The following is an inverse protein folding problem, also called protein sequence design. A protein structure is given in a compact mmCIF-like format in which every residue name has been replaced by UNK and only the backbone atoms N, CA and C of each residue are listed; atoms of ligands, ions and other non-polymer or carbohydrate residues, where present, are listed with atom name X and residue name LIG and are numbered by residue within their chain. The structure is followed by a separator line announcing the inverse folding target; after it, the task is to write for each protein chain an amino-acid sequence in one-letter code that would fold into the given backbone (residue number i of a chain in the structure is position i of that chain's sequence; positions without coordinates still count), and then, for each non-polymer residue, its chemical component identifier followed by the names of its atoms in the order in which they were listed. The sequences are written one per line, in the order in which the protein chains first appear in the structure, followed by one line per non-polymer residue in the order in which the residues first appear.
data_IF_592125771137
#
_entry.id   IF_592125771137
#
_cell.length_a   1.000
_cell.length_b   1.000
_cell.length_c   1.000
_cell.angle_alpha   90.00
_cell.angle_beta   90.00
_cell.angle_gamma   90.00
#
_symmetry.space_group_name_H-M   'P 1'
#
loop_
_entity.id
_entity.type
_entity.pdbx_description
1 polymer ?
#
# COMPACT_ATOMS: atom_id res chain seq x y z
N UNK A 1 18.60 22.65 -10.86
CA UNK A 1 19.22 22.09 -9.32
C UNK A 1 19.09 21.11 -9.21
N UNK A 2 19.19 19.98 -9.11
CA UNK A 2 18.91 18.54 -8.75
C UNK A 2 18.22 18.57 -7.87
N UNK A 3 16.84 17.76 -7.92
CA UNK A 3 15.89 17.94 -6.71
C UNK A 3 16.71 17.17 -5.56
N UNK A 4 16.30 17.34 -4.14
CA UNK A 4 17.38 16.81 -2.65
C UNK A 4 16.81 15.52 -2.97
N UNK A 5 17.02 14.42 -3.36
CA UNK A 5 16.42 12.96 -3.17
C UNK A 5 16.78 12.74 -1.94
N UNK A 6 16.05 12.22 -1.26
CA UNK A 6 16.53 11.31 -0.13
C UNK A 6 15.96 9.60 -0.31
N UNK A 7 16.68 8.94 0.01
CA UNK A 7 16.40 7.23 -0.33
C UNK A 7 15.64 7.09 1.46
N UNK A 8 15.00 5.84 1.36
CA UNK A 8 14.47 5.01 2.80
C UNK A 8 14.87 3.61 2.15
N UNK A 9 14.91 3.01 3.25
CA UNK A 9 14.92 1.24 3.48
C UNK A 9 13.78 0.56 3.15
N UNK A 10 13.26 0.24 2.27
CA UNK A 10 11.96 -0.78 2.33
C UNK A 10 12.32 -1.84 3.37
N UNK A 11 11.40 -1.90 3.90
CA UNK A 11 11.04 -3.17 5.13
C UNK A 11 9.83 -4.13 4.75
N UNK A 12 9.72 -5.08 5.07
CA UNK A 12 9.14 -6.15 5.09
C UNK A 12 7.97 -5.99 5.22
N UNK A 13 7.19 -6.14 4.22
CA UNK A 13 5.82 -6.15 4.48
C UNK A 13 4.94 -4.84 3.58
N UNK A 14 6.09 -3.99 3.53
CA UNK A 14 5.89 -2.82 3.15
C UNK A 14 5.38 -3.04 1.51
N UNK A 15 4.13 -2.08 1.19
CA UNK A 15 4.01 -1.60 -0.49
C UNK A 15 4.36 -0.57 -0.63
N UNK A 16 4.39 -0.17 -1.88
CA UNK A 16 5.03 1.01 -2.28
C UNK A 16 3.65 2.09 -1.97
N UNK A 17 2.23 1.54 -1.86
CA UNK A 17 1.67 2.26 -1.03
C UNK A 17 1.73 3.06 0.34
N UNK A 18 2.26 2.19 1.48
CA UNK A 18 2.32 2.34 2.24
C UNK A 18 3.64 3.61 2.64
N UNK A 19 4.86 3.18 1.89
CA UNK A 19 6.18 3.97 1.39
C UNK A 19 5.65 5.35 1.44
N UNK A 20 4.56 5.55 0.12
CA UNK A 20 4.26 6.54 -0.43
C UNK A 20 3.35 7.34 0.60
N UNK A 21 2.58 6.86 1.53
CA UNK A 21 1.54 7.41 2.90
C UNK A 21 2.48 8.45 4.19
N UNK A 22 3.80 7.18 4.31
CA UNK A 22 4.61 7.35 5.38
C UNK A 22 5.53 8.28 5.15
N UNK A 23 6.31 8.59 4.01
CA UNK A 23 7.39 9.46 3.04
C UNK A 23 6.90 10.61 2.97
N UNK A 24 5.53 10.82 1.90
CA UNK A 24 5.20 11.97 1.07
C UNK A 24 3.61 12.29 1.65
N UNK A 25 2.88 11.63 2.52
CA UNK A 25 1.58 11.94 3.29
C UNK A 25 1.04 12.19 2.13
N UNK A 26 0.63 11.38 1.05
CA UNK A 26 -0.12 11.90 0.27
C UNK A 26 -0.20 10.68 -0.83
N UNK A 27 -1.13 10.04 -1.28
CA UNK A 27 -1.31 8.85 -2.15
C UNK A 27 -1.03 9.67 -3.55
N UNK A 28 -1.54 10.92 -3.72
CA UNK A 28 -1.22 11.82 -4.99
C UNK A 28 0.07 11.33 -5.98
N UNK A 29 0.99 11.42 -4.81
CA UNK A 29 2.62 11.18 -5.05
C UNK A 29 3.10 10.19 -5.84
N UNK A 30 1.80 8.89 -5.46
CA UNK A 30 2.49 7.78 -5.91
C UNK A 30 2.93 7.18 -7.25
N UNK A 31 2.16 7.63 -7.95
CA UNK A 31 2.62 7.59 -9.60
C UNK A 31 4.34 8.27 -9.68
N UNK A 32 4.51 9.41 -9.15
CA UNK A 32 5.73 10.47 -8.77
C UNK A 32 6.70 9.17 -8.16
N UNK A 33 6.41 8.47 -6.83
CA UNK A 33 7.10 7.70 -6.47
C UNK A 33 7.57 6.65 -7.17
N UNK A 34 6.62 5.81 -7.69
CA UNK A 34 7.27 4.48 -8.72
C UNK A 34 7.58 4.87 -10.01
N UNK A 35 7.21 6.40 -11.00
CA UNK A 35 8.23 6.41 -11.47
C UNK A 35 9.78 7.03 -11.54
N UNK A 36 9.95 7.52 -10.42
CA UNK A 36 11.33 7.87 -9.66
C UNK A 36 11.94 6.75 -9.49
N UNK A 37 11.59 5.10 -9.63
CA UNK A 37 12.38 4.11 -8.84
C UNK A 37 12.24 3.59 -10.15
N UNK A 38 11.35 3.68 -11.27
CA UNK A 38 11.36 2.67 -12.32
C UNK A 38 10.67 1.51 -12.39
N UNK A 39 9.19 1.39 -11.35
CA UNK A 39 8.21 0.58 -10.21
C UNK A 39 7.37 0.97 -11.29
N UNK A 40 6.71 -0.11 -11.13
CA UNK A 40 4.88 -0.61 -11.53
C UNK A 40 4.58 -0.19 -9.93
N UNK A 41 3.41 0.75 -9.65
CA UNK A 41 2.68 0.34 -8.43
C UNK A 41 1.94 -0.55 -7.58
N UNK A 42 2.08 -1.29 -8.88
CA UNK A 42 1.55 -2.93 -7.91
C UNK A 42 2.94 -3.79 -8.47
N UNK A 43 4.11 -3.55 -8.99
CA UNK A 43 5.89 -4.38 -8.19
C UNK A 43 5.77 -4.41 -6.56
N UNK A 44 6.23 -5.78 -6.42
CA UNK A 44 6.52 -6.58 -4.89
C UNK A 44 7.66 -5.70 -4.94
N UNK A 45 7.97 -5.27 -3.35
CA UNK A 45 9.20 -4.69 -3.09
C UNK A 45 10.11 -5.28 -2.72
N UNK A 46 11.27 -5.67 -2.90
CA UNK A 46 11.99 -6.75 -1.95
C UNK A 46 12.59 -5.60 -0.70
N UNK A 47 12.81 -6.20 0.51
CA UNK A 47 12.90 -5.84 1.61
C UNK A 47 14.61 -5.85 1.74
N UNK A 48 14.84 -4.34 2.29
CA UNK A 48 16.46 -3.68 2.83
C UNK A 48 16.98 -3.12 1.33
N UNK A 49 16.19 -2.95 0.22
CA UNK A 49 16.16 -2.36 -1.03
C UNK A 49 16.05 -0.45 -0.82
N UNK A 50 16.80 -0.15 -1.31
CA UNK A 50 16.87 1.37 -1.14
C UNK A 50 15.53 2.15 -2.32
N UNK A 51 14.73 2.71 -1.36
CA UNK A 51 13.83 3.51 -2.24
C UNK A 51 14.45 5.12 -2.29
N UNK A 52 14.03 5.75 -3.59
CA UNK A 52 14.29 6.54 -3.90
C UNK A 52 12.94 7.60 -3.80
N UNK A 53 12.87 8.93 -3.08
CA UNK A 53 11.74 9.50 -2.17
C UNK A 53 12.10 11.17 -2.97
N UNK A 54 11.09 11.01 -4.06
CA UNK A 54 11.11 12.09 -5.02
C UNK A 54 10.41 13.45 -4.16
N UNK A 55 11.46 14.63 -4.74
CA UNK A 55 10.31 16.35 -3.91
C UNK A 55 9.36 16.25 -4.99
N UNK A 56 8.08 15.62 -4.34
CA UNK A 56 6.51 16.14 -5.41
C UNK A 56 6.00 17.01 -4.72
N UNK A 57 4.86 17.99 -6.14
CA UNK A 57 3.92 19.54 -5.21
C UNK A 57 3.06 18.33 -4.26
N UNK A 58 2.72 17.13 -4.39
CA UNK A 58 1.83 16.36 -4.24
C UNK A 58 1.79 16.17 -2.60
N UNK A 59 3.05 16.55 -2.00
CA UNK A 59 3.46 15.80 -1.14
C UNK A 59 2.55 16.40 -0.15
N UNK A 60 2.30 15.80 1.06
CA UNK A 60 1.65 16.58 2.49
C UNK A 60 2.75 16.62 3.47
N UNK A 61 3.62 17.22 3.75
CA UNK A 61 4.38 17.11 4.54
C UNK A 61 4.14 17.09 5.72
N UNK A 62 3.04 17.91 6.49
CA UNK A 62 2.62 17.75 7.83
C UNK A 62 2.15 16.03 8.06
N UNK A 63 1.47 15.17 7.09
CA UNK A 63 0.92 14.34 6.87
C UNK A 63 2.49 13.47 7.54
N UNK A 64 2.87 13.51 6.51
CA UNK A 64 4.67 12.42 6.48
C UNK A 64 5.26 12.38 7.86
N UNK A 65 5.31 14.17 8.49
CA UNK A 65 5.74 14.49 10.25
C UNK A 65 4.89 13.97 11.21
N UNK A 66 3.70 13.89 10.88
CA UNK A 66 2.97 13.09 11.78
C UNK A 66 2.73 11.61 12.06
N UNK A 67 3.41 10.99 11.10
CA UNK A 67 3.35 9.92 11.51
C UNK A 67 4.89 9.69 11.91
N UNK A 68 6.31 10.29 11.31
CA UNK A 68 7.52 10.45 11.97
C UNK A 68 7.52 10.66 13.40
N UNK A 69 6.59 11.47 13.75
CA UNK A 69 6.40 11.95 15.43
C UNK A 69 6.42 11.05 15.84
N UNK A 70 5.67 9.73 15.60
CA UNK A 70 4.72 8.84 16.08
C UNK A 70 5.50 7.56 15.91
N UNK A 71 6.70 7.58 15.85
CA UNK A 71 7.76 6.60 15.04
C UNK A 71 6.32 5.34 14.56
N UNK A 72 5.56 5.67 13.87
CA UNK A 72 4.33 4.32 13.34
C UNK A 72 5.11 4.04 12.36
N UNK A 73 5.44 2.70 11.72
CA UNK A 73 5.89 2.30 10.65
C UNK A 73 4.25 1.62 9.91
N UNK A 74 3.91 2.12 8.51
CA UNK A 74 3.00 1.59 7.88
C UNK A 74 3.60 0.71 6.94
N UNK A 75 2.76 -0.64 7.62
CA UNK A 75 2.91 -1.26 6.60
C UNK A 75 1.62 -2.71 6.34
N UNK A 76 1.60 -3.19 5.14
CA UNK A 76 -0.20 -3.93 4.72
C UNK A 76 0.29 -5.47 4.87
N UNK A 77 1.53 -5.85 5.44
CA UNK A 77 1.17 -7.26 5.76
C UNK A 77 1.32 -7.77 6.96
N UNK A 78 0.93 -5.99 8.10
CA UNK A 78 0.71 -6.76 9.25
C UNK A 78 -1.10 -6.59 9.54
N UNK A 79 -1.72 -6.89 8.15
CA UNK A 79 -3.31 -7.06 8.52
C UNK A 79 -3.35 -9.02 9.35
N UNK A 80 -3.54 -8.77 10.21
CA UNK A 80 -3.66 -9.95 10.92
C UNK A 80 -4.52 -10.91 9.97
N UNK A 81 -3.99 -12.30 9.49
CA UNK A 81 -5.09 -13.31 8.73
C UNK A 81 -6.17 -12.79 9.18
N UNK A 82 -7.34 -12.94 8.05
CA UNK A 82 -8.68 -12.57 9.21
C UNK A 82 -9.15 -13.98 9.48
N UNK A 83 -9.54 -13.83 10.82
CA UNK A 83 -9.91 -15.24 12.00
C UNK A 83 -10.47 -15.98 10.63
N UNK A 84 -9.60 -16.78 10.62
CA UNK A 84 -10.05 -18.60 9.84
C UNK A 84 -11.69 -18.50 9.81
N UNK A 85 -12.68 -18.40 8.87
CA UNK A 85 -13.73 -18.43 9.26
C UNK A 85 -14.20 -19.70 9.53
N UNK A 86 -15.32 -19.73 10.64
CA UNK A 86 -15.48 -21.17 11.04
C UNK A 86 -15.80 -21.85 9.56
N UNK A 87 -15.40 -22.85 9.80
CA UNK A 87 -15.63 -23.80 8.41
C UNK A 87 -16.48 -23.48 8.27
N UNK A 88 -17.36 -23.27 6.80
CA UNK A 88 -18.60 -22.88 6.90
C UNK A 88 -19.61 -23.81 6.36
N UNK A 89 -19.68 -25.11 7.14
CA UNK A 89 -20.69 -25.42 7.32
C UNK A 89 -21.63 -24.70 7.97
N UNK A 90 -22.53 -23.92 6.82
CA UNK A 90 -23.85 -22.80 6.86
C UNK A 90 -23.56 -21.68 6.65
N UNK A 91 -22.88 -20.70 6.82
CA UNK A 91 -22.63 -19.58 6.61
C UNK A 91 -22.62 -18.97 5.22
N UNK A 92 -22.41 -19.83 4.44
CA UNK A 92 -21.79 -19.42 2.62
C UNK A 92 -23.48 -20.07 2.16
N UNK A 93 -24.38 -18.57 2.38
CA UNK A 93 -25.35 -18.91 1.39
C UNK A 93 -24.88 -18.92 -0.14
N UNK A 94 -23.86 -19.87 -0.57
CA UNK A 94 -23.95 -20.26 -1.59
C UNK A 94 -24.98 -21.39 -1.68
N UNK A 95 -25.86 -21.32 -2.06
CA UNK A 95 -26.90 -22.55 -2.91
C UNK A 95 -26.24 -22.10 -4.39
N UNK A 96 -26.37 -23.56 -5.06
CA UNK A 96 -26.58 -23.60 -6.22
C UNK A 96 -27.78 -22.67 -7.06
N UNK A 97 -28.83 -22.60 -6.33
CA UNK A 97 -30.04 -21.76 -6.53
C UNK A 97 -29.80 -20.26 -6.56
N UNK A 98 -28.49 -19.77 -5.98
CA UNK A 98 -28.69 -18.36 -5.79
C UNK A 98 -27.77 -17.68 -7.03
N UNK A 99 -27.51 -18.41 -8.02
CA UNK A 99 -27.09 -17.98 -9.68
C UNK A 99 -28.23 -18.93 -10.22
N UNK A 100 -29.65 -18.73 -10.26
CA UNK A 100 -30.31 -18.92 -11.44
C UNK A 100 -30.44 -18.36 -12.45
N UNK A 101 -29.79 -19.06 -13.34
CA UNK A 101 -29.59 -19.41 -14.85
C UNK A 101 -30.34 -17.81 -15.96
N UNK A 102 -31.62 -16.89 -15.03
CA UNK A 102 -32.10 -16.53 -15.83
C UNK A 102 -31.78 -14.80 -14.66
N UNK A 103 -31.09 -14.70 -14.27
CA UNK A 103 -31.14 -12.62 -13.51
C UNK A 103 -30.44 -12.08 -14.38
N UNK A 104 -29.83 -12.75 -15.67
CA UNK A 104 -29.80 -11.89 -16.68
C UNK A 104 -30.45 -11.51 -17.76
N UNK A 105 -31.86 -11.44 -17.56
CA UNK A 105 -33.13 -10.92 -18.17
C UNK A 105 -34.53 -10.61 -17.72
#
# INVERSE_FOLDING_TARGET
MPAAMRSVIITEGQSLLDICIQELGSIEALMELADANGLAITDDLETGEQLQIPDSLLSRPEVAAYFAARRQRINTANYPAPPTAPATAGLIDWLDEDFIDNDWF
#
